data_IF_007151676374
#
_entry.id   IF_007151676374
#
_cell.length_a   1.000
_cell.length_b   1.000
_cell.length_c   1.000
_cell.angle_alpha   90.00
_cell.angle_beta   90.00
_cell.angle_gamma   90.00
#
_symmetry.space_group_name_H-M   'P 1'
#
loop_
_entity.id
_entity.type
_entity.pdbx_description
1 polymer ?
#
# COMPACT_ATOMS: atom_id res chain seq x y z
N UNK A 1 -8.29 -31.53 -24.57
CA UNK A 1 -8.44 -30.37 -24.14
C UNK A 1 -7.09 -29.47 -23.36
N UNK A 2 -6.65 -28.94 -24.58
CA UNK A 2 -5.22 -28.19 -23.77
C UNK A 2 -5.61 -27.26 -22.56
N UNK A 3 -5.12 -27.31 -21.20
CA UNK A 3 -5.19 -25.83 -20.68
C UNK A 3 -4.96 -24.46 -20.99
N UNK A 4 -5.96 -23.74 -20.49
CA UNK A 4 -5.70 -22.29 -20.84
C UNK A 4 -3.85 -21.99 -20.71
N UNK A 5 -3.18 -21.15 -21.72
CA UNK A 5 -2.30 -20.52 -21.31
C UNK A 5 -1.91 -20.30 -19.75
N UNK A 6 -2.76 -19.69 -19.16
CA UNK A 6 -2.43 -19.51 -18.15
C UNK A 6 -2.13 -20.64 -16.72
N UNK A 7 -3.13 -21.43 -17.15
CA UNK A 7 -3.38 -22.43 -16.21
C UNK A 7 -1.60 -23.52 -16.43
N UNK A 8 -1.09 -23.19 -17.45
CA UNK A 8 -0.19 -23.96 -17.79
C UNK A 8 1.41 -23.00 -17.55
N UNK A 9 0.88 -21.69 -17.56
CA UNK A 9 1.92 -20.89 -16.46
C UNK A 9 1.95 -21.14 -15.01
N UNK A 10 0.65 -21.06 -14.53
CA UNK A 10 0.04 -21.02 -13.59
C UNK A 10 1.07 -22.73 -12.31
N UNK A 11 1.04 -23.62 -13.66
CA UNK A 11 1.37 -25.33 -13.33
C UNK A 11 3.30 -25.06 -13.71
N UNK A 12 3.37 -24.36 -14.60
CA UNK A 12 5.00 -23.92 -14.98
C UNK A 12 5.97 -22.95 -13.63
N UNK A 13 4.99 -21.92 -12.72
CA UNK A 13 5.48 -21.05 -11.68
C UNK A 13 5.87 -22.58 -10.35
N UNK A 14 4.66 -23.33 -10.63
CA UNK A 14 4.95 -24.13 -9.30
C UNK A 14 5.98 -25.15 -9.89
N UNK A 15 6.26 -25.71 -10.76
CA UNK A 15 7.31 -26.83 -11.54
C UNK A 15 8.69 -26.32 -10.98
N UNK A 16 8.72 -24.63 -11.22
CA UNK A 16 10.26 -23.57 -11.06
C UNK A 16 10.36 -23.83 -9.71
N UNK A 17 9.28 -23.64 -9.03
CA UNK A 17 9.50 -23.93 -7.32
C UNK A 17 10.05 -25.27 -7.09
N UNK A 18 9.59 -26.57 -7.48
CA UNK A 18 10.18 -27.64 -7.14
C UNK A 18 11.63 -27.58 -7.81
N UNK A 19 11.62 -27.35 -9.39
CA UNK A 19 13.32 -27.16 -9.24
C UNK A 19 14.20 -26.20 -8.89
N UNK A 20 13.83 -25.26 -8.13
CA UNK A 20 14.88 -24.59 -7.23
C UNK A 20 15.05 -25.08 -6.03
N UNK A 21 14.05 -26.33 -5.30
CA UNK A 21 14.37 -26.64 -4.54
C UNK A 21 15.46 -27.69 -4.31
N UNK A 22 15.48 -28.49 -5.28
CA UNK A 22 16.71 -29.32 -5.95
C UNK A 22 17.72 -28.85 -5.73
N UNK A 23 17.97 -27.76 -5.82
CA UNK A 23 19.67 -27.11 -6.62
C UNK A 23 19.84 -26.81 -5.00
N UNK A 24 19.15 -26.67 -4.27
CA UNK A 24 19.73 -26.30 -2.90
C UNK A 24 20.98 -27.48 -2.11
N UNK A 25 20.91 -28.37 -2.19
CA UNK A 25 21.35 -29.75 -1.50
C UNK A 25 23.24 -29.51 -1.84
N UNK A 26 23.84 -28.25 -2.02
CA UNK A 26 25.41 -28.31 -1.83
C UNK A 26 25.68 -27.93 -1.84
N UNK A 27 25.57 -26.48 -0.32
CA UNK A 27 25.81 -25.23 0.01
C UNK A 27 26.22 -25.43 1.59
N UNK A 28 26.97 -24.78 2.39
CA UNK A 28 26.61 -24.26 3.62
C UNK A 28 26.12 -23.25 4.50
N UNK A 29 25.37 -23.83 5.67
CA UNK A 29 23.83 -23.58 6.09
C UNK A 29 23.71 -21.73 6.25
N UNK A 30 24.97 -20.64 6.45
CA UNK A 30 24.86 -19.59 6.90
C UNK A 30 24.44 -18.48 5.31
N UNK A 31 25.25 -18.99 4.34
CA UNK A 31 25.06 -18.41 3.01
C UNK A 31 23.96 -19.03 2.47
N UNK A 32 23.15 -20.72 2.52
CA UNK A 32 22.38 -21.15 2.30
C UNK A 32 21.23 -19.96 2.90
N UNK A 33 21.07 -19.81 4.47
CA UNK A 33 19.65 -19.77 4.48
C UNK A 33 19.95 -18.08 3.66
N UNK A 34 21.03 -17.22 3.49
CA UNK A 34 20.72 -15.96 3.10
C UNK A 34 19.79 -16.20 1.46
N UNK A 35 20.98 -17.16 0.68
CA UNK A 35 20.60 -16.78 -0.79
C UNK A 35 19.34 -17.52 -0.58
N UNK A 36 18.79 -18.56 -0.01
CA UNK A 36 17.29 -18.79 0.28
C UNK A 36 16.34 -17.93 0.26
N UNK A 37 16.24 -16.91 1.09
CA UNK A 37 15.77 -16.14 1.95
C UNK A 37 15.59 -14.91 -0.16
N UNK A 38 16.63 -14.61 -0.76
CA UNK A 38 16.57 -13.45 -1.72
C UNK A 38 16.26 -14.04 -2.71
N UNK A 39 16.19 -15.93 -2.77
CA UNK A 39 15.43 -16.83 -3.76
C UNK A 39 14.51 -16.76 -3.64
N UNK A 40 13.70 -16.31 -2.50
CA UNK A 40 12.32 -16.30 -1.99
C UNK A 40 11.91 -15.04 -2.34
N UNK A 41 11.95 -14.18 -2.16
CA UNK A 41 11.48 -12.93 -2.56
C UNK A 41 11.86 -12.56 -4.02
N UNK A 42 12.79 -12.97 -4.56
CA UNK A 42 12.75 -12.74 -5.98
C UNK A 42 11.61 -13.69 -6.76
N UNK A 43 11.36 -14.54 -6.18
CA UNK A 43 10.28 -15.63 -7.01
C UNK A 43 8.85 -14.69 -6.68
N UNK A 44 8.53 -14.39 -5.36
CA UNK A 44 7.42 -13.42 -4.30
C UNK A 44 7.49 -11.77 -6.02
N UNK A 45 8.50 -11.50 -6.29
CA UNK A 45 8.65 -10.27 -6.95
C UNK A 45 8.12 -10.65 -8.56
N UNK A 46 9.03 -11.43 -8.88
CA UNK A 46 8.32 -11.58 -10.64
C UNK A 46 6.87 -12.97 -10.58
N UNK A 47 6.40 -13.24 -9.16
CA UNK A 47 4.99 -13.35 -9.19
C UNK A 47 4.17 -12.21 -9.34
N UNK A 48 4.54 -11.36 -9.04
CA UNK A 48 3.58 -10.09 -8.85
C UNK A 48 3.97 -9.10 -9.81
N UNK A 49 4.59 -9.46 -10.77
CA UNK A 49 5.35 -8.48 -11.93
C UNK A 49 4.36 -9.12 -12.93
N UNK A 50 4.35 -11.08 -12.82
CA UNK A 50 3.18 -11.36 -13.65
C UNK A 50 1.85 -11.06 -13.80
N UNK A 51 1.59 -11.31 -12.27
CA UNK A 51 0.15 -10.69 -12.25
C UNK A 51 -0.21 -9.42 -12.71
N UNK A 52 0.75 -8.66 -12.18
CA UNK A 52 0.59 -6.93 -12.66
C UNK A 52 0.48 -7.16 -14.12
N UNK A 53 1.29 -7.62 -15.27
CA UNK A 53 1.13 -7.61 -16.61
C UNK A 53 -0.31 -7.82 -17.28
N UNK A 54 -0.70 -9.09 -16.38
CA UNK A 54 -2.60 -9.69 -16.36
C UNK A 54 -3.32 -8.37 -16.07
N UNK A 55 -3.02 -8.00 -15.43
CA UNK A 55 -3.59 -6.96 -14.33
C UNK A 55 -3.94 -5.46 -15.56
N UNK A 56 -2.73 -5.10 -16.04
CA UNK A 56 -2.65 -4.04 -17.09
C UNK A 56 -3.91 -4.84 -18.10
N UNK A 57 -3.42 -5.46 -18.33
CA UNK A 57 -3.75 -6.48 -19.81
C UNK A 57 -5.79 -6.12 -19.99
N UNK A 58 -6.25 -6.58 -18.36
CA UNK A 58 -7.64 -6.42 -17.80
C UNK A 58 -7.83 -4.91 -18.09
N UNK A 59 -7.44 -3.81 -18.00
CA UNK A 59 -7.57 -2.20 -18.03
C UNK A 59 -7.75 -2.31 -19.39
N UNK A 60 -6.75 -2.23 -19.77
CA UNK A 60 -6.85 -2.09 -21.71
C UNK A 60 -7.60 -2.76 -22.22
N UNK A 61 -8.42 -3.67 -22.01
CA UNK A 61 -9.46 -4.30 -22.71
C UNK A 61 -10.52 -3.86 -22.10
N UNK A 62 -10.63 -3.66 -20.78
CA UNK A 62 -12.21 -3.04 -20.47
C UNK A 62 -12.40 -1.71 -21.03
N UNK A 63 -11.38 -0.56 -21.52
CA UNK A 63 -11.22 0.27 -22.10
C UNK A 63 -11.18 0.35 -23.18
N UNK A 64 -11.12 -0.62 -23.97
CA UNK A 64 -11.24 -1.25 -25.48
C UNK A 64 -9.87 -1.05 -26.27
N UNK A 65 -9.10 -0.58 -25.90
CA UNK A 65 -7.49 -0.26 -26.17
C UNK A 65 -7.15 -1.80 -26.98
N UNK A 66 -7.17 -2.83 -26.05
CA UNK A 66 -7.28 -4.44 -26.93
C UNK A 66 -8.48 -5.10 -26.18
N UNK A 67 -8.59 -6.09 -27.33
CA UNK A 67 -9.68 -6.93 -27.16
C UNK A 67 -8.99 -8.59 -27.22
N UNK A 68 -10.19 -9.68 -26.95
CA UNK A 68 -9.77 -10.79 -26.81
C UNK A 68 -8.97 -11.60 -25.97
N UNK A 69 -8.51 -11.36 -25.11
CA UNK A 69 -6.87 -11.66 -24.40
C UNK A 69 -8.21 -11.87 -22.54
N UNK A 70 -9.37 -11.29 -22.17
CA UNK A 70 -9.77 -11.24 -20.89
C UNK A 70 -10.79 -11.47 -20.83
N UNK A 71 -11.95 -11.64 -21.97
CA UNK A 71 -12.96 -12.46 -22.26
C UNK A 71 -13.56 -13.60 -21.68
N UNK A 72 -12.17 -14.90 -21.59
CA UNK A 72 -12.79 -15.65 -21.44
C UNK A 72 -12.39 -16.11 -19.22
N UNK A 73 -11.36 -14.97 -19.03
CA UNK A 73 -10.94 -15.12 -17.60
C UNK A 73 -11.92 -14.09 -16.65
N UNK A 74 -12.47 -13.04 -17.20
CA UNK A 74 -13.91 -12.78 -16.66
C UNK A 74 -14.95 -13.14 -16.66
N UNK A 75 -15.54 -14.00 -17.64
CA UNK A 75 -16.55 -14.85 -17.60
C UNK A 75 -16.43 -15.89 -16.92
N UNK A 76 -14.98 -16.47 -16.65
CA UNK A 76 -15.52 -17.94 -16.25
C UNK A 76 -14.26 -17.84 -14.79
N UNK A 77 -13.58 -16.84 -14.71
CA UNK A 77 -12.64 -16.59 -13.51
C UNK A 77 -13.12 -15.82 -12.47
N UNK A 78 -13.43 -14.38 -12.84
CA UNK A 78 -13.33 -13.00 -11.69
C UNK A 78 -14.07 -11.83 -12.11
N UNK A 79 -15.11 -12.14 -12.37
CA UNK A 79 -16.35 -11.19 -13.05
C UNK A 79 -16.13 -9.88 -12.47
N UNK A 80 -16.06 -9.94 -10.96
CA UNK A 80 -15.46 -8.19 -10.47
C UNK A 80 -14.36 -7.64 -11.09
N UNK A 81 -13.70 -7.86 -12.13
CA UNK A 81 -12.68 -7.65 -12.51
C UNK A 81 -13.23 -6.42 -13.68
N UNK A 82 -14.03 -6.24 -14.13
CA UNK A 82 -14.78 -5.66 -15.31
C UNK A 82 -15.54 -4.63 -13.97
N UNK A 83 -15.41 -4.23 -13.04
CA UNK A 83 -15.84 -2.54 -12.20
C UNK A 83 -15.12 -2.13 -12.15
N UNK A 84 -15.61 -0.73 -12.10
CA UNK A 84 -14.45 0.48 -12.33
C UNK A 84 -13.18 0.20 -11.22
N UNK A 85 -13.75 0.05 -10.14
CA UNK A 85 -12.64 -0.03 -9.03
C UNK A 85 -11.75 -0.98 -9.35
N UNK A 86 -11.73 -2.09 -9.88
CA UNK A 86 -10.74 -3.18 -10.48
C UNK A 86 -10.10 -2.72 -12.17
N UNK A 87 -10.72 -2.25 -12.47
CA UNK A 87 -10.26 -1.52 -13.74
C UNK A 87 -9.11 0.05 -13.28
N UNK A 88 -9.42 0.40 -12.46
CA UNK A 88 -8.37 1.35 -11.59
C UNK A 88 -7.22 0.69 -11.09
N UNK A 89 -7.71 -0.37 -10.06
CA UNK A 89 -6.75 -1.65 -9.53
C UNK A 89 -5.84 -2.07 -10.29
N UNK A 90 -6.30 -2.57 -11.75
CA UNK A 90 -5.56 -3.00 -12.70
C UNK A 90 -4.23 -1.84 -13.43
N UNK A 91 -4.70 -0.73 -13.88
CA UNK A 91 -3.72 0.12 -13.90
C UNK A 91 -2.84 0.59 -13.22
N UNK A 92 -2.99 0.53 -11.88
CA UNK A 92 -1.97 0.89 -10.82
C UNK A 92 -1.22 -0.17 -10.72
N UNK A 93 -1.16 -1.60 -11.23
CA UNK A 93 -0.22 -2.26 -11.67
C UNK A 93 0.65 -1.91 -12.25
N UNK A 94 0.46 -0.63 -13.18
CA UNK A 94 1.97 -0.08 -14.14
C UNK A 94 2.71 0.16 -12.52
N UNK A 95 2.03 1.11 -11.57
CA UNK A 95 3.26 1.69 -10.58
C UNK A 95 3.72 0.02 -9.87
N UNK A 96 3.13 -0.80 -9.36
CA UNK A 96 3.31 -2.21 -8.70
C UNK A 96 4.98 -2.38 -10.10
N UNK A 97 4.42 -3.10 -11.23
CA UNK A 97 5.67 -2.99 -12.34
C UNK A 97 6.84 -2.12 -12.68
N UNK A 98 7.07 -0.70 -12.01
CA UNK A 98 8.00 -0.06 -12.43
C UNK A 98 8.75 -0.68 -10.92
N UNK A 99 8.02 -0.12 -9.66
CA UNK A 99 8.18 -0.79 -8.10
C UNK A 99 9.37 -2.13 -8.21
N UNK A 100 8.47 -3.04 -8.71
CA UNK A 100 8.82 -4.39 -8.26
C UNK A 100 10.76 -4.44 -9.84
N UNK A 101 10.29 -3.86 -10.80
CA UNK A 101 11.35 -4.17 -11.70
C UNK A 101 12.53 -3.70 -10.67
N UNK A 102 12.34 -2.38 -10.06
CA UNK A 102 13.32 -1.31 -9.59
C UNK A 102 13.93 -2.33 -8.51
N UNK A 103 13.13 -2.93 -7.77
CA UNK A 103 13.19 -3.92 -6.72
C UNK A 103 14.24 -5.31 -6.93
N UNK A 104 13.84 -5.80 -8.23
CA UNK A 104 14.50 -6.85 -8.43
C UNK A 104 16.20 -6.39 -9.43
N UNK A 105 15.77 -4.86 -10.07
CA UNK A 105 17.02 -4.13 -10.65
C UNK A 105 18.19 -3.99 -9.18
N UNK A 106 17.38 -3.74 -8.24
CA UNK A 106 18.76 -3.25 -6.51
C UNK A 106 19.05 -4.75 -6.54
N UNK A 107 18.24 -5.54 -6.42
CA UNK A 107 18.53 -7.15 -5.67
C UNK A 107 19.83 -7.10 -6.65
N UNK A 108 19.65 -7.39 -7.85
CA UNK A 108 20.95 -7.92 -8.62
C UNK A 108 22.16 -7.03 -8.40
N UNK A 109 21.96 -5.24 -8.48
CA UNK A 109 22.78 -4.39 -8.15
C UNK A 109 23.75 -4.50 -6.65
N UNK A 110 23.26 -5.19 -5.83
CA UNK A 110 23.74 -5.62 -4.19
C UNK A 110 22.96 -4.05 -3.53
N UNK A 111 22.28 -3.43 -4.25
CA UNK A 111 21.82 -1.98 -3.16
C UNK A 111 20.79 -2.53 -2.88
N UNK A 112 20.14 -2.15 -1.27
CA UNK A 112 19.18 -2.03 -0.71
C UNK A 112 18.15 -1.42 -1.14
N UNK A 113 17.15 -2.50 -1.15
CA UNK A 113 15.43 -2.12 -1.80
C UNK A 113 14.70 -2.23 -0.24
N UNK A 114 15.12 -2.28 0.43
CA UNK A 114 14.19 -2.53 1.86
C UNK A 114 12.86 -1.45 1.97
N UNK A 115 13.46 0.01 1.61
CA UNK A 115 12.12 0.95 1.51
C UNK A 115 11.33 1.13 0.44
N UNK A 116 11.91 0.27 -0.64
CA UNK A 116 10.91 -0.16 -2.03
C UNK A 116 10.35 -1.08 -1.82
N UNK A 117 10.61 -2.21 -0.76
CA UNK A 117 10.00 -3.48 -0.83
C UNK A 117 8.70 -2.86 0.56
N UNK A 118 9.06 -2.04 1.23
CA UNK A 118 8.02 -1.61 2.45
C UNK A 118 6.59 -0.52 1.54
N UNK A 119 7.40 0.36 0.85
CA UNK A 119 6.17 0.90 -0.27
C UNK A 119 5.68 -0.42 -0.79
N UNK A 120 5.99 -1.03 -1.51
CA UNK A 120 4.98 -2.07 -2.60
C UNK A 120 4.16 -2.90 -1.45
N UNK A 121 4.68 -3.34 -0.22
CA UNK A 121 4.25 -4.26 0.63
C UNK A 121 2.91 -3.27 1.11
N UNK A 122 2.94 -2.47 1.22
CA UNK A 122 1.69 -1.25 2.12
C UNK A 122 0.81 -1.11 0.86
N UNK A 123 0.98 -0.70 -0.43
CA UNK A 123 0.49 -0.80 -1.66
C UNK A 123 -0.57 -1.99 -1.95
N UNK A 124 0.03 -3.13 -2.17
CA UNK A 124 -0.28 -4.54 -2.10
C UNK A 124 -1.21 -4.98 -1.31
N UNK A 125 -0.89 -4.69 -0.02
CA UNK A 125 -1.83 -5.22 1.13
C UNK A 125 -2.93 -3.99 1.06
N UNK A 126 -2.83 -2.93 1.27
CA UNK A 126 -3.85 -1.76 0.98
C UNK A 126 -4.68 -2.46 -0.66
N UNK A 127 -4.64 -2.84 -1.36
CA UNK A 127 -4.83 -3.21 -2.24
C UNK A 127 -5.77 -4.76 -1.92
N UNK A 128 -4.97 -5.37 -1.57
CA UNK A 128 -6.29 -6.88 -0.96
C UNK A 128 -6.78 -6.63 -0.13
N UNK A 129 -6.65 -6.10 0.99
CA UNK A 129 -7.62 -5.65 2.52
C UNK A 129 -8.89 -4.94 2.20
N UNK A 130 -9.12 -4.18 0.59
CA UNK A 130 -10.20 -4.03 0.21
C UNK A 130 -10.74 -4.60 -0.78
N UNK A 131 -9.86 -5.29 -1.98
CA UNK A 131 -10.63 -6.08 -2.90
C UNK A 131 -11.64 -7.06 -2.12
N UNK A 132 -10.32 -8.09 -1.39
CA UNK A 132 -11.23 -9.55 -0.74
C UNK A 132 -12.43 -9.14 -0.38
N UNK A 133 -12.69 -8.20 0.96
CA UNK A 133 -13.74 -8.32 1.68
C UNK A 133 -14.68 -7.30 1.05
N UNK A 134 -14.47 -6.43 -0.48
CA UNK A 134 -15.29 -5.68 -1.35
C UNK A 134 -16.03 -6.78 -2.12
N UNK A 135 -15.62 -7.80 -3.09
CA UNK A 135 -16.15 -8.90 -3.46
C UNK A 135 -17.03 -9.51 -2.99
N UNK A 136 -16.36 -9.84 -1.47
CA UNK A 136 -17.54 -10.80 -0.76
C UNK A 136 -18.96 -10.49 -0.29
N UNK A 137 -18.80 -9.12 0.32
CA UNK A 137 -19.98 -8.03 0.93
C UNK A 137 -20.49 -7.41 -0.49
N UNK A 138 -20.28 -7.64 -1.07
CA UNK A 138 -20.23 -6.60 -2.59
C UNK A 138 -21.21 -7.56 -3.23
N UNK A 139 -22.06 -7.05 -4.99
CA UNK A 139 -22.84 -7.26 -6.00
C UNK A 139 -22.08 -8.67 -5.97
N UNK A 140 -21.10 -9.43 -5.89
CA UNK A 140 -20.82 -10.42 -6.51
C UNK A 140 -20.45 -11.30 -5.45
N UNK A 141 -20.85 -10.98 -4.14
CA UNK A 141 -20.13 -12.19 -3.16
C UNK A 141 -21.46 -13.55 -3.00
N UNK A 142 -22.54 -13.12 -4.17
CA UNK A 142 -23.63 -14.50 -4.41
C UNK A 142 -22.60 -15.32 -5.28
N UNK A 143 -21.47 -15.29 -6.10
CA UNK A 143 -21.11 -15.85 -7.40
C UNK A 143 -19.40 -15.90 -7.07
N UNK A 144 -18.94 -16.15 -5.98
CA UNK A 144 -17.73 -16.32 -5.81
C UNK A 144 -17.08 -17.24 -6.75
N UNK A 145 -16.47 -17.19 -7.57
CA UNK A 145 -16.11 -18.15 -8.64
C UNK A 145 -14.24 -19.12 -8.19
N UNK A 146 -13.79 -20.01 -8.00
CA UNK A 146 -12.49 -20.80 -7.68
C UNK A 146 -11.73 -19.88 -7.78
N UNK A 147 -11.32 -19.38 -9.19
CA UNK A 147 -10.08 -18.14 -9.19
C UNK A 147 -9.78 -17.06 -8.61
N UNK A 148 -10.69 -16.32 -7.60
CA UNK A 148 -10.88 -15.61 -6.53
C UNK A 148 -10.29 -16.27 -5.47
N UNK A 149 -9.75 -17.09 -5.32
CA UNK A 149 -9.16 -17.66 -3.74
C UNK A 149 -7.59 -17.51 -4.04
N UNK A 150 -7.36 -17.05 -5.41
CA UNK A 150 -6.25 -17.21 -5.66
C UNK A 150 -5.56 -15.54 -4.94
N UNK A 151 -6.68 -14.18 -4.52
CA UNK A 151 -6.10 -13.49 -4.17
C UNK A 151 -6.03 -13.59 -2.55
N UNK A 152 -6.04 -14.89 -1.83
CA UNK A 152 -5.53 -14.95 -0.50
C UNK A 152 -3.80 -15.39 -0.55
N UNK A 153 -3.53 -16.15 -0.99
CA UNK A 153 -2.05 -16.43 -1.19
C UNK A 153 -1.40 -15.23 -1.28
N UNK A 154 -1.62 -14.13 -2.37
CA UNK A 154 -1.29 -12.83 -2.56
C UNK A 154 -1.04 -12.18 -1.41
N UNK A 155 -2.47 -12.01 -0.82
CA UNK A 155 -2.40 -11.05 0.70
C UNK A 155 -1.41 -11.43 1.72
N UNK A 156 -1.30 -13.17 1.90
CA UNK A 156 -0.78 -13.92 3.23
C UNK A 156 1.37 -13.64 2.49
N UNK A 157 1.77 -13.72 1.41
CA UNK A 157 2.60 -13.17 0.87
C UNK A 157 3.37 -12.20 0.73
N UNK A 158 1.94 -10.95 1.00
CA UNK A 158 2.16 -9.16 1.07
C UNK A 158 2.94 -9.53 2.38
N UNK A 159 2.06 -9.80 3.55
CA UNK A 159 2.25 -9.47 4.82
C UNK A 159 3.53 -10.41 5.33
N UNK A 160 3.65 -11.57 5.01
CA UNK A 160 5.07 -12.32 5.05
C UNK A 160 6.22 -11.46 4.59
N UNK A 161 6.18 -11.12 3.16
CA UNK A 161 7.26 -9.67 2.63
C UNK A 161 7.32 -8.29 3.79
N UNK A 162 6.02 -7.97 4.06
CA UNK A 162 6.07 -6.65 4.68
C UNK A 162 6.85 -7.34 5.88
N UNK A 163 6.77 -8.47 6.67
CA UNK A 163 7.08 -8.71 8.19
C UNK A 163 9.05 -9.02 7.80
N UNK A 164 9.27 -9.68 6.95
CA UNK A 164 10.43 -9.54 6.93
C UNK A 164 11.49 -8.13 6.54
N UNK A 165 10.54 -7.06 5.83
CA UNK A 165 11.01 -5.71 5.72
C UNK A 165 11.42 -5.30 7.09
N UNK A 166 10.14 -5.13 7.78
CA UNK A 166 10.12 -4.36 9.12
C UNK A 166 11.55 -5.12 9.62
N UNK A 167 11.47 -6.92 9.87
CA UNK A 167 13.11 -7.27 10.76
C UNK A 167 13.90 -6.90 10.44
N UNK A 168 14.14 -6.10 9.01
CA UNK A 168 15.52 -5.94 8.31
C UNK A 168 15.84 -4.74 9.29
N UNK A 169 17.50 -4.84 9.62
CA UNK A 169 17.68 -3.34 9.84
C UNK A 169 18.12 -2.01 8.80
N UNK A 170 17.74 -0.76 9.60
CA UNK A 170 17.35 -0.07 8.84
C UNK A 170 18.91 1.06 8.45
N UNK A 171 18.76 1.31 7.27
CA UNK A 171 19.66 2.15 7.05
C UNK A 171 19.28 3.83 7.03
N UNK A 172 19.73 4.55 7.88
CA UNK A 172 19.94 5.54 8.42
C UNK A 172 21.21 6.33 8.11
N UNK A 173 21.10 7.98 7.43
CA UNK A 173 21.68 8.83 8.04
C UNK A 173 22.84 8.34 9.07
N UNK A 174 23.89 9.04 9.07
CA UNK A 174 24.28 8.74 9.92
C UNK A 174 24.68 10.80 10.74
N UNK A 175 24.17 10.81 12.27
CA UNK A 175 23.74 12.40 12.80
C UNK A 175 24.55 12.23 14.17
N UNK A 176 25.07 13.26 14.41
CA UNK A 176 25.66 13.72 15.50
C UNK A 176 25.05 13.80 16.68
N UNK A 177 25.45 12.80 17.79
CA UNK A 177 24.74 13.19 18.83
C UNK A 177 23.84 14.25 19.89
N UNK A 178 25.07 15.18 19.66
CA UNK A 178 24.88 16.75 19.51
C UNK A 178 23.24 17.15 19.11
N UNK A 179 23.62 16.95 17.51
CA UNK A 179 22.29 17.26 16.63
C UNK A 179 21.16 16.76 16.95
N UNK A 180 21.37 15.39 17.71
CA UNK A 180 20.35 14.66 17.82
C UNK A 180 19.29 15.14 19.07
N UNK A 181 20.38 15.52 20.13
CA UNK A 181 20.06 16.34 21.05
C UNK A 181 19.39 17.59 21.31
N UNK A 182 19.98 18.47 20.66
CA UNK A 182 19.17 19.26 20.30
C UNK A 182 18.19 19.61 19.60
N UNK A 183 17.76 18.70 18.50
CA UNK A 183 16.77 18.46 17.58
C UNK A 183 15.65 17.70 18.43
N UNK A 184 16.07 16.88 19.56
CA UNK A 184 14.76 16.37 20.66
C UNK A 184 14.48 17.15 21.74
N UNK A 185 15.04 18.61 21.99
CA UNK A 185 14.80 19.55 23.16
C UNK A 185 13.50 20.71 22.10
N UNK A 186 13.78 20.57 20.96
CA UNK A 186 12.68 21.68 20.41
C UNK A 186 11.18 20.84 20.49
N UNK A 187 10.12 21.75 20.76
CA UNK A 187 8.95 21.77 20.90
C UNK A 187 8.41 21.79 19.25
N UNK A 188 7.13 21.19 19.34
CA UNK A 188 6.14 20.94 18.04
C UNK A 188 6.14 22.22 17.35
N UNK A 189 5.78 23.36 18.16
CA UNK A 189 5.89 24.47 17.43
C UNK A 189 7.08 25.00 17.23
N UNK A 190 8.08 24.91 17.07
CA UNK A 190 9.72 25.29 16.95
C UNK A 190 9.72 24.12 15.39
N UNK A 191 9.16 23.74 15.19
CA UNK A 191 8.98 22.75 13.97
C UNK A 191 7.81 22.58 12.81
N UNK A 192 8.11 23.74 12.14
CA UNK A 192 6.70 24.18 11.59
C UNK A 192 6.54 22.58 10.18
N UNK A 193 7.56 22.38 9.68
CA UNK A 193 7.02 21.30 9.30
C UNK A 193 6.32 20.28 9.40
N UNK A 194 7.08 19.45 10.57
CA UNK A 194 6.27 19.13 11.91
C UNK A 194 4.92 18.91 12.26
N UNK A 195 4.70 20.40 12.52
CA UNK A 195 3.20 21.09 13.12
C UNK A 195 2.31 21.19 11.45
N UNK A 196 2.82 21.50 10.67
CA UNK A 196 2.46 21.14 9.50
C UNK A 196 1.54 19.62 8.59
N UNK A 197 2.18 19.25 9.01
CA UNK A 197 2.10 17.18 9.09
C UNK A 197 1.16 17.19 10.05
N UNK A 198 1.20 17.57 11.47
CA UNK A 198 0.51 17.13 12.32
C UNK A 198 -1.05 17.72 12.58
N UNK A 199 -1.28 19.20 11.58
CA UNK A 199 -2.17 19.60 11.56
C UNK A 199 -2.92 18.83 9.91
N UNK A 200 -2.05 18.33 9.03
CA UNK A 200 -2.77 18.00 7.95
C UNK A 200 -3.55 16.62 8.06
N UNK A 201 -2.09 15.42 9.25
CA UNK A 201 -2.78 14.46 9.53
C UNK A 201 -3.91 14.25 10.88
N UNK A 202 -4.29 15.27 11.90
CA UNK A 202 -5.27 15.67 12.33
C UNK A 202 -6.63 15.94 11.27
N UNK A 203 -6.81 16.42 10.69
CA UNK A 203 -7.61 16.57 8.97
C UNK A 203 -8.01 15.35 8.83
N UNK A 204 -7.09 14.33 8.62
CA UNK A 204 -6.88 13.10 7.92
C UNK A 204 -8.06 12.09 8.97
N UNK A 205 -7.36 12.32 9.89
CA UNK A 205 -8.46 11.73 10.91
C UNK A 205 -9.78 12.07 11.09
N UNK A 206 -9.98 13.29 11.37
CA UNK A 206 -11.13 13.69 11.21
C UNK A 206 -12.02 13.50 10.03
N UNK A 207 -11.11 13.38 8.73
CA UNK A 207 -12.40 12.78 7.63
C UNK A 207 -12.04 11.30 7.57
N UNK A 208 -11.21 10.80 7.47
CA UNK A 208 -11.44 9.33 8.18
C UNK A 208 -12.65 8.57 8.91
N UNK A 209 -12.83 9.05 9.94
CA UNK A 209 -13.64 9.04 11.07
C UNK A 209 -15.59 9.89 10.37
N UNK A 210 -15.11 10.51 9.90
CA UNK A 210 -16.29 11.56 8.96
C UNK A 210 -16.66 10.27 7.81
N UNK A 211 -16.16 9.64 7.35
CA UNK A 211 -16.64 8.87 5.92
C UNK A 211 -16.94 7.51 6.59
N UNK A 212 -16.04 7.03 7.56
CA UNK A 212 -16.69 6.12 8.25
C UNK A 212 -17.94 6.21 8.78
N UNK A 213 -18.25 7.05 9.46
CA UNK A 213 -19.77 7.24 10.15
C UNK A 213 -20.89 7.75 8.73
N UNK A 214 -20.55 8.02 7.47
CA UNK A 214 -20.92 8.24 6.57
C UNK A 214 -21.12 7.09 5.88
N UNK A 215 -20.39 5.98 5.92
CA UNK A 215 -20.52 4.38 5.74
C UNK A 215 -20.99 3.44 6.51
N UNK A 216 -21.50 4.23 7.72
CA UNK A 216 -22.11 3.34 8.94
C UNK A 216 -23.55 3.70 9.05
N UNK A 217 -24.43 4.58 7.66
CA UNK A 217 -25.63 5.08 7.89
C UNK A 217 -25.74 6.30 8.89
N UNK A 218 -24.54 6.64 9.26
CA UNK A 218 -24.69 7.97 10.18
C UNK A 218 -26.17 8.89 9.95
N UNK A 219 -27.13 9.19 10.73
CA UNK A 219 -28.41 9.86 10.17
C UNK A 219 -28.07 11.26 10.48
N UNK A 220 -27.04 11.62 10.68
CA UNK A 220 -26.44 13.45 10.57
C UNK A 220 -26.49 14.17 9.35
N UNK A 221 -27.04 15.51 9.55
CA UNK A 221 -27.78 16.35 8.01
C UNK A 221 -26.31 15.82 7.12
N UNK A 222 -24.92 16.37 8.23
CA UNK A 222 -23.25 16.57 7.26
C UNK A 222 -23.15 14.99 6.78
N UNK A 223 -23.46 14.20 7.09
CA UNK A 223 -23.38 12.52 6.11
C UNK A 223 -24.36 12.36 5.36
N UNK A 224 -25.58 12.39 5.51
CA UNK A 224 -26.33 12.73 4.14
C UNK A 224 -26.35 13.48 3.45
N UNK A 225 -26.12 14.82 3.46
CA UNK A 225 -26.08 15.66 2.48
C UNK A 225 -24.46 15.53 1.72
N UNK A 226 -23.18 14.87 2.65
CA UNK A 226 -22.23 13.96 1.47
C UNK A 226 -22.02 13.25 0.70
N UNK A 227 -23.08 12.11 1.04
CA UNK A 227 -22.69 10.97 0.30
C UNK A 227 -24.32 10.92 -0.70
N UNK A 228 -25.10 12.20 -0.73
CA UNK A 228 -25.53 12.18 -2.22
C UNK A 228 -24.86 13.35 -2.94
N UNK A 229 -24.69 14.80 -2.15
CA UNK A 229 -23.78 15.86 -2.97
C UNK A 229 -22.77 15.77 -3.43
N UNK A 230 -21.63 14.50 -2.88
CA UNK A 230 -20.25 14.47 -2.90
C UNK A 230 -19.73 13.53 -3.45
N UNK A 231 -19.93 12.01 -2.57
CA UNK A 231 -19.62 11.14 -2.85
C UNK A 231 -20.78 10.03 -3.11
N UNK A 232 -21.49 10.24 -4.32
CA UNK A 232 -22.59 8.85 -4.07
C UNK A 232 -21.55 7.84 -4.32
N UNK A 233 -20.30 7.46 -4.57
CA UNK A 233 -19.56 5.82 -5.52
C UNK A 233 -19.73 5.70 -3.96
N UNK A 234 -20.00 5.70 -2.41
CA UNK A 234 -19.83 5.20 -0.88
C UNK A 234 -20.91 4.63 -0.95
N UNK A 235 -22.11 4.43 -1.95
CA UNK A 235 -23.24 3.46 -2.10
C UNK A 235 -23.27 3.00 -2.80
N UNK A 236 -22.32 2.49 -4.01
CA UNK A 236 -21.89 1.65 -5.27
C UNK A 236 -22.68 0.39 -4.26
N UNK A 237 -23.07 -0.74 -4.92
CA UNK A 237 -23.54 -2.17 -4.72
C UNK A 237 -22.32 -2.91 -4.76
N UNK A 238 -21.09 -2.49 -5.61
CA UNK A 238 -19.85 -3.20 -5.54
C UNK A 238 -19.47 -3.32 -4.05
N UNK A 239 -19.17 -2.26 -3.26
CA UNK A 239 -19.31 -2.52 -1.70
C UNK A 239 -17.58 -1.95 -1.92
N UNK A 240 -16.85 -1.89 -2.87
CA UNK A 240 -15.13 -1.21 -2.72
C UNK A 240 -14.85 -0.25 -1.72
N UNK A 241 -15.60 0.79 -1.91
CA UNK A 241 -15.47 2.33 -1.25
C UNK A 241 -16.37 2.10 -0.30
N UNK A 242 -17.32 1.44 0.40
CA UNK A 242 -17.47 1.38 1.36
C UNK A 242 -16.29 0.37 2.55
N UNK A 243 -16.06 -0.62 2.01
CA UNK A 243 -14.85 -1.32 2.71
C UNK A 243 -13.81 -0.48 2.68
N UNK A 244 -13.32 0.41 1.64
CA UNK A 244 -11.81 0.99 1.99
C UNK A 244 -12.73 2.00 3.16
N UNK A 245 -13.70 3.35 3.06
CA UNK A 245 -13.69 4.10 4.05
C UNK A 245 -13.83 3.17 6.20
N UNK A 246 -14.21 1.89 5.63
CA UNK A 246 -13.94 1.26 7.02
C UNK A 246 -12.57 0.47 7.56
N UNK A 247 -12.02 0.40 6.67
CA UNK A 247 -10.32 0.05 6.84
C UNK A 247 -9.84 1.30 6.83
N UNK A 248 -10.19 2.57 6.71
CA UNK A 248 -9.67 3.76 6.86
C UNK A 248 -9.85 4.16 8.26
N UNK A 249 -11.45 3.75 8.97
CA UNK A 249 -11.53 3.77 9.74
C UNK A 249 -11.02 3.25 11.04
N UNK A 250 -10.85 2.00 10.62
CA UNK A 250 -10.38 0.93 11.51
C UNK A 250 -9.24 0.52 11.89
N UNK A 251 -8.39 1.49 10.35
CA UNK A 251 -7.18 0.89 10.54
C UNK A 251 -6.13 2.14 10.51
N UNK A 252 -7.03 3.15 9.66
CA UNK A 252 -5.70 4.10 9.00
C UNK A 252 -5.96 5.13 10.51
N UNK A 253 -6.91 5.29 11.10
CA UNK A 253 -7.24 6.00 12.22
C UNK A 253 -6.36 5.96 13.52
N UNK A 254 -6.23 4.69 13.74
CA UNK A 254 -5.24 4.32 14.68
C UNK A 254 -3.92 4.38 14.23
N UNK A 255 -3.64 4.16 13.18
CA UNK A 255 -2.16 4.73 12.71
C UNK A 255 -1.99 5.51 12.49
N UNK A 256 -2.52 6.56 12.17
CA UNK A 256 -2.39 8.31 11.98
C UNK A 256 -2.01 8.50 13.36
N UNK A 257 -2.90 8.00 14.37
CA UNK A 257 -2.79 8.80 15.90
C UNK A 257 -1.38 8.28 16.20
N UNK A 258 -0.70 6.93 15.68
CA UNK A 258 0.62 6.69 15.89
C UNK A 258 1.30 7.62 16.13
N UNK A 259 1.11 7.90 14.14
CA UNK A 259 2.14 8.96 13.45
C UNK A 259 1.80 10.47 14.27
N UNK A 260 1.10 10.45 14.83
CA UNK A 260 1.02 11.84 15.81
C UNK A 260 1.81 11.98 16.64
N UNK A 261 1.41 10.67 17.62
CA UNK A 261 2.49 10.47 18.24
C UNK A 261 3.57 10.47 18.36
N UNK A 262 4.21 10.31 17.29
CA UNK A 262 5.85 10.11 16.88
C UNK A 262 6.58 11.88 16.50
N UNK A 263 5.39 12.51 15.70
CA UNK A 263 5.81 13.69 15.50
C UNK A 263 5.81 14.77 16.68
N UNK A 264 5.44 14.42 17.61
CA UNK A 264 5.33 14.76 19.21
C UNK A 264 5.96 14.25 20.27
N UNK A 265 6.34 12.68 20.23
CA UNK A 265 7.35 12.83 20.84
C UNK A 265 8.97 12.13 20.29
N UNK A 266 9.72 13.05 21.15
CA UNK A 266 11.26 12.10 20.13
C UNK A 266 11.74 10.46 20.33
N UNK A 267 12.24 10.34 19.35
CA UNK A 267 12.67 8.91 19.39
C UNK A 267 11.99 7.24 18.88
N UNK A 268 11.22 8.39 17.88
CA UNK A 268 10.05 7.22 16.89
C UNK A 268 10.82 6.76 16.12
N UNK A 269 12.01 6.09 16.25
CA UNK A 269 12.62 5.15 15.10
C UNK A 269 11.83 4.34 14.52
N UNK A 270 10.85 3.93 14.84
CA UNK A 270 9.85 3.32 13.83
C UNK A 270 8.82 3.89 13.15
N UNK A 271 9.23 5.55 13.10
CA UNK A 271 8.04 6.27 12.26
C UNK A 271 8.51 6.23 10.89
N UNK A 272 9.89 6.13 10.13
CA UNK A 272 10.16 5.73 8.73
C UNK A 272 9.25 4.82 8.07
N UNK A 273 9.58 3.72 8.87
CA UNK A 273 8.95 2.47 8.07
C UNK A 273 7.52 2.13 8.02
N UNK A 274 6.98 2.49 8.94
CA UNK A 274 5.62 2.57 9.51
C UNK A 274 4.90 3.48 7.98
N UNK A 275 5.70 4.88 7.76
CA UNK A 275 5.24 6.40 7.51
C UNK A 275 5.23 5.91 5.02
N UNK A 276 6.48 4.74 5.01
CA UNK A 276 6.97 4.41 4.00
C UNK A 276 5.56 3.59 3.71
N UNK A 277 5.37 2.73 4.52
CA UNK A 277 4.17 1.38 4.18
C UNK A 277 3.09 2.37 3.80
N UNK A 278 2.68 2.67 4.87
CA UNK A 278 1.33 3.74 4.68
C UNK A 278 1.32 4.59 3.78
N UNK A 279 2.28 4.96 3.20
CA UNK A 279 2.50 5.88 1.75
C UNK A 279 1.96 5.38 0.32
N UNK A 280 2.72 4.11 0.68
CA UNK A 280 2.08 2.87 -0.97
C UNK A 280 0.86 2.19 0.00
N UNK A 281 -0.15 2.18 0.54
CA UNK A 281 -0.94 1.94 1.07
C UNK A 281 -2.35 2.90 0.39
N UNK A 282 -2.29 4.07 0.57
CA UNK A 282 -2.63 5.18 0.44
C UNK A 282 -2.59 5.59 -0.56
N UNK A 283 -1.94 5.99 -1.88
CA UNK A 283 -1.19 5.91 -2.72
C UNK A 283 -2.41 4.45 -3.70
N UNK A 284 -2.59 3.74 -3.45
CA UNK A 284 -3.29 2.69 -4.15
C UNK A 284 -4.33 2.78 -4.09
N UNK A 285 -5.41 3.50 -2.67
CA UNK A 285 -6.51 2.83 -1.96
C UNK A 285 -6.86 4.19 -2.87
N UNK A 286 -6.44 5.66 -2.72
CA UNK A 286 -6.92 7.28 -3.27
C UNK A 286 -6.76 7.11 -4.75
N UNK A 287 -5.48 6.21 -5.37
CA UNK A 287 -5.98 5.93 -6.62
C UNK A 287 -6.99 5.30 -7.39
N UNK A 288 -7.19 3.99 -6.82
CA UNK A 288 -8.66 3.64 -6.72
C UNK A 288 -9.91 4.08 -6.84
N UNK A 289 -9.76 4.97 -5.54
CA UNK A 289 -11.25 5.62 -5.03
C UNK A 289 -11.63 6.60 -6.51
N UNK A 290 -10.62 7.72 -6.00
CA UNK A 290 -10.48 8.56 -7.26
C UNK A 290 -11.11 7.88 -8.53
N UNK A 291 -10.11 7.33 -8.79
CA UNK A 291 -10.42 6.87 -10.69
C UNK A 291 -11.90 6.15 -10.71
N UNK A 292 -12.41 5.31 -9.88
CA UNK A 292 -13.04 4.22 -9.98
C UNK A 292 -14.81 5.73 -9.59
N UNK A 293 -14.83 6.50 -8.57
CA UNK A 293 -16.26 7.46 -8.57
C UNK A 293 -15.79 8.35 -9.59
N UNK A 294 -15.07 8.50 -10.57
CA UNK A 294 -15.18 9.18 -12.13
C UNK A 294 -15.13 8.00 -13.50
N UNK A 295 -15.34 6.83 -12.97
CA UNK A 295 -15.28 5.88 -14.49
C UNK A 295 -16.60 5.59 -14.86
N UNK A 296 -16.47 6.00 -16.50
CA UNK A 296 -17.94 5.11 -16.82
C UNK A 296 -18.21 3.73 -16.82
N UNK A 297 -17.75 3.02 -15.76
CA UNK A 297 -18.43 1.86 -15.70
C UNK A 297 -18.96 2.14 -14.53
N UNK A 298 -19.01 3.41 -12.96
CA UNK A 298 -19.65 3.26 -12.40
C UNK A 298 -20.95 4.03 -12.84
N UNK A 299 -22.22 3.14 -12.55
CA UNK A 299 -23.51 3.84 -12.63
C UNK A 299 -23.65 5.39 -12.37
N UNK A 300 -23.98 6.06 -13.29
CA UNK A 300 -24.02 7.44 -13.33
C UNK A 300 -24.54 8.13 -11.46
N UNK A 301 -25.49 7.47 -11.38
CA UNK A 301 -26.00 7.57 -9.96
C UNK A 301 -25.02 7.25 -8.92
N UNK A 302 -24.05 6.72 -9.55
CA UNK A 302 -23.05 6.90 -7.85
C UNK A 302 -21.57 7.31 -8.78
N UNK A 303 -21.54 8.07 -9.35
CA UNK A 303 -20.41 8.88 -10.09
C UNK A 303 -20.47 10.32 -8.84
N UNK A 304 -18.84 11.06 -8.81
CA UNK A 304 -18.58 11.98 -8.70
C UNK A 304 -19.34 12.90 -8.93
N UNK A 305 -20.42 13.89 -8.86
CA UNK A 305 -20.86 14.97 -9.55
C UNK A 305 -20.27 16.02 -10.12
N UNK A 306 -20.38 16.16 -11.42
CA UNK A 306 -19.39 17.11 -12.27
C UNK A 306 -19.32 19.10 -10.96
N UNK A 307 -19.55 19.29 -10.84
CA UNK A 307 -19.70 20.44 -9.90
C UNK A 307 -19.11 19.97 -8.98
N UNK A 308 -19.22 18.69 -7.71
CA UNK A 308 -18.22 18.76 -7.20
C UNK A 308 -16.84 18.08 -6.95
N UNK A 309 -16.68 17.31 -8.31
CA UNK A 309 -15.56 16.58 -8.80
C UNK A 309 -13.99 17.13 -8.23
N UNK A 310 -14.06 18.53 -8.48
CA UNK A 310 -12.96 18.94 -7.92
C UNK A 310 -12.40 19.15 -6.32
N UNK A 311 -13.57 19.22 -5.92
CA UNK A 311 -13.15 19.20 -4.53
C UNK A 311 -12.97 17.96 -3.72
N UNK A 312 -14.14 16.72 -4.67
CA UNK A 312 -13.35 15.23 -3.75
C UNK A 312 -12.00 14.54 -4.57
N UNK A 313 -11.85 15.73 -5.80
CA UNK A 313 -10.17 14.89 -6.16
C UNK A 313 -9.39 15.56 -5.34
N UNK A 314 -9.14 16.75 -5.21
CA UNK A 314 -7.85 17.87 -4.45
C UNK A 314 -8.04 16.77 -2.71
N UNK A 315 -8.99 16.64 -2.16
CA UNK A 315 -9.19 16.03 -1.56
C UNK A 315 -8.33 14.63 -1.26
N UNK A 316 -8.82 13.22 -1.97
CA UNK A 316 -8.32 12.16 -2.10
C UNK A 316 -7.01 12.70 -2.63
N UNK A 317 -6.37 13.29 -3.79
CA UNK A 317 -5.33 13.69 -3.69
C UNK A 317 -4.22 14.00 -2.29
N UNK A 318 -4.95 15.02 -1.43
CA UNK A 318 -4.12 15.23 -0.51
C UNK A 318 -4.04 13.67 0.34
N UNK A 319 -4.95 13.09 0.70
CA UNK A 319 -4.79 12.29 1.65
C UNK A 319 -3.46 10.90 0.98
N UNK A 320 -3.38 11.16 -0.34
CA UNK A 320 -2.25 10.16 -0.90
C UNK A 320 -1.09 10.99 -0.24
N UNK A 321 -1.27 12.13 -0.66
CA UNK A 321 0.32 13.26 -0.60
C UNK A 321 1.21 12.66 1.11
N UNK A 322 0.15 13.06 1.46
CA UNK A 322 0.46 13.44 3.00
C UNK A 322 1.32 12.70 3.67
N UNK A 323 1.19 11.25 3.59
CA UNK A 323 1.66 10.28 4.07
C UNK A 323 3.65 10.44 2.97
N UNK A 324 3.17 10.68 2.11
CA UNK A 324 4.45 10.66 1.28
C UNK A 324 5.53 11.59 1.61
N UNK A 325 5.03 12.97 1.79
CA UNK A 325 5.59 13.91 2.66
C UNK A 325 5.70 13.69 4.21
N UNK A 326 4.96 13.15 4.79
CA UNK A 326 5.89 12.58 6.02
C UNK A 326 7.04 11.47 6.12
N UNK A 327 7.02 10.60 4.89
CA UNK A 327 8.44 9.46 4.64
C UNK A 327 9.50 10.71 4.44
N UNK A 328 9.29 11.56 2.98
CA UNK A 328 10.29 12.38 3.01
C UNK A 328 11.03 12.99 4.33
N UNK A 329 9.98 13.71 5.12
CA UNK A 329 10.43 14.27 6.48
C UNK A 329 10.98 13.93 7.34
N UNK A 330 10.18 12.49 7.65
CA UNK A 330 11.00 11.28 8.41
C UNK A 330 12.37 11.03 7.69
N UNK A 331 13.21 10.81 6.50
CA UNK A 331 14.16 10.22 5.70
C UNK A 331 15.26 11.88 5.48
N UNK A 332 14.60 13.10 5.32
CA UNK A 332 15.49 13.89 5.17
C UNK A 332 15.89 14.50 6.34
N UNK A 333 15.22 14.40 7.25
CA UNK A 333 15.45 14.96 8.96
C UNK A 333 15.23 13.96 9.99
N UNK A 334 16.00 13.14 10.52
CA UNK A 334 15.94 12.00 11.01
C UNK A 334 16.28 12.45 12.60
N UNK A 335 16.95 13.51 12.91
CA UNK A 335 17.34 13.45 14.20
C UNK A 335 16.35 13.22 15.17
N UNK A 336 15.00 13.66 15.33
CA UNK A 336 14.25 13.78 16.42
C UNK A 336 13.42 12.44 16.62
N UNK A 337 13.45 12.26 15.89
CA UNK A 337 13.29 10.40 15.59
C UNK A 337 14.09 9.12 16.20
N UNK A 338 15.91 9.74 16.04
CA UNK A 338 16.27 8.66 16.04
C UNK A 338 16.66 8.34 17.68
N UNK A 339 16.87 7.44 18.47
CA UNK A 339 17.04 6.57 19.31
C UNK A 339 17.94 7.90 20.28
N UNK A 340 17.52 8.12 21.61
CA UNK A 340 18.60 8.84 22.33
C UNK A 340 20.18 8.86 22.79
N UNK A 341 21.24 9.06 22.50
CA UNK A 341 22.11 8.71 22.85
C UNK A 341 22.39 8.71 24.27
N UNK A 342 22.81 7.73 25.12
CA UNK A 342 23.19 7.58 26.84
C UNK A 342 23.74 8.74 27.27
N UNK A 343 23.78 9.31 27.96
CA UNK A 343 24.67 10.38 28.70
C UNK A 343 25.57 9.57 29.08
N UNK A 344 26.91 9.91 28.84
CA UNK A 344 27.97 8.99 29.32
C UNK A 344 29.14 8.61 28.08
N UNK A 345 28.75 8.81 26.54
CA UNK A 345 29.98 8.27 25.68
C UNK A 345 30.34 9.82 24.93
N UNK A 346 29.77 10.89 25.53
CA UNK A 346 30.62 12.66 25.18
C UNK A 346 31.74 12.85 25.86
N UNK A 347 32.53 12.49 26.49
CA UNK A 347 33.50 13.32 26.83
C UNK A 347 35.17 12.11 27.59
N UNK A 348 34.83 11.01 27.79
CA UNK A 348 36.02 10.30 28.60
C UNK A 348 36.46 9.58 27.59
N UNK A 349 36.61 9.60 26.53
CA UNK A 349 37.74 9.33 25.03
C UNK A 349 38.44 9.58 24.62
N UNK A 350 38.49 11.26 25.19
CA UNK A 350 39.84 12.10 24.64
C UNK A 350 40.47 12.52 25.82
N UNK A 351 40.31 11.34 26.76
CA UNK A 351 41.84 11.34 27.31
C UNK A 351 42.06 10.07 28.14
N UNK A 352 43.04 9.81 27.10
CA UNK A 352 44.06 8.58 26.66
C UNK A 352 44.78 8.59 25.69
N UNK A 353 45.84 8.96 25.00
CA UNK A 353 47.19 8.03 25.09
C UNK A 353 47.63 9.37 24.28
#
# INVERSE_FOLDING_TARGET
>A
MKPPVEVSVFLLSLLVHHRLSCLHSTGGASLNSIISLVSSLFVVFAEFTFGGMVGLTNALEQDRFISGFMDFYLKMGEPHLSTSYAVMMSYWEVAHLILLLTIIHRMFSGKSYRSLGLLWAGSSIANQIVLIPGVVIGKYGSNIRPAFFRNAPFFLVSFWAASLFFSRPREMPIVTADKIAAEQKKGLLSRPADLLLSLLLLGAVAFFVFRGFVVLDCPLDACFTYIYQYEPYLKDPVGFSRVMMLVYFFYAVPLVSILLYGLNTPGCSWMLDWTIFFAGAMAQTQWCHIGASLHSRTPFTYRTPADKRWPVIALNVLLAIVPALLALRCRTNPAFLMKPVPKGQSNDDKKKN
#
